data_IF_412319106644
#
_entry.id   IF_412319106644
#
_cell.length_a   1.000
_cell.length_b   1.000
_cell.length_c   1.000
_cell.angle_alpha   90.00
_cell.angle_beta   90.00
_cell.angle_gamma   90.00
#
_symmetry.space_group_name_H-M   'P 1'
#
loop_
_entity.id
_entity.type
_entity.pdbx_description
1 polymer ?
#
# COMPACT_ATOMS: atom_id res chain seq x y z
N UNK A 1 10.65 15.83 22.15
CA UNK A 1 12.00 15.81 21.42
C UNK A 1 13.12 16.26 22.02
N UNK A 2 14.10 16.03 22.01
CA UNK A 2 15.18 16.14 22.81
C UNK A 2 16.10 17.50 22.76
N UNK A 3 16.87 17.59 24.19
CA UNK A 3 17.46 19.08 24.61
C UNK A 3 18.49 19.03 23.21
N UNK A 4 18.61 20.28 22.87
CA UNK A 4 19.47 20.64 21.57
C UNK A 4 19.57 20.36 20.14
N UNK A 5 18.13 19.49 20.06
CA UNK A 5 17.63 19.61 18.54
C UNK A 5 17.20 20.55 17.89
N UNK A 6 17.66 20.95 16.83
CA UNK A 6 17.12 22.61 16.06
C UNK A 6 16.69 21.97 14.79
N UNK A 7 16.13 22.54 13.88
CA UNK A 7 15.40 22.23 12.36
C UNK A 7 14.27 21.57 12.24
N UNK A 8 13.58 20.70 13.85
CA UNK A 8 12.44 20.39 13.40
C UNK A 8 11.70 21.14 14.97
N UNK A 9 10.17 20.94 14.32
CA UNK A 9 9.02 21.48 15.46
C UNK A 9 8.27 19.67 15.79
N UNK A 10 8.04 20.40 17.40
CA UNK A 10 6.89 19.37 17.49
C UNK A 10 5.40 19.44 16.90
N UNK A 11 4.98 17.88 16.25
CA UNK A 11 4.06 17.96 15.51
C UNK A 11 3.82 18.12 13.83
N UNK A 12 5.78 18.50 13.62
CA UNK A 12 6.06 18.67 12.35
C UNK A 12 5.98 17.21 11.94
N UNK A 13 5.92 16.98 10.44
CA UNK A 13 5.56 15.48 9.88
C UNK A 13 7.42 15.64 9.33
N UNK A 14 7.53 14.33 9.44
CA UNK A 14 9.41 13.94 8.91
C UNK A 14 8.80 12.62 8.82
N UNK A 15 9.67 11.98 7.64
CA UNK A 15 10.35 11.02 7.04
C UNK A 15 11.74 10.73 7.95
N UNK A 16 12.31 9.58 7.14
CA UNK A 16 14.05 9.28 7.91
C UNK A 16 13.96 7.55 7.34
N UNK A 17 15.35 7.04 8.26
CA UNK A 17 15.97 5.51 7.73
C UNK A 17 16.57 5.61 9.36
N UNK A 18 15.98 4.24 9.66
CA UNK A 18 16.86 3.94 10.79
C UNK A 18 16.23 2.33 11.19
N UNK A 19 17.29 1.54 11.78
CA UNK A 19 16.51 0.49 12.28
C UNK A 19 15.72 0.48 13.46
N UNK A 20 14.72 -0.01 12.85
CA UNK A 20 13.35 -0.77 14.36
C UNK A 20 12.35 0.39 14.41
N UNK A 21 11.97 0.52 12.81
CA UNK A 21 11.21 1.63 12.21
C UNK A 21 9.60 0.96 12.58
N UNK A 22 9.72 -0.57 12.20
CA UNK A 22 8.60 -1.15 12.54
C UNK A 22 7.94 -1.06 13.98
N UNK A 23 7.48 -0.18 14.52
CA UNK A 23 7.04 0.54 15.51
C UNK A 23 6.05 1.80 15.69
N UNK A 24 5.07 1.56 16.77
CA UNK A 24 4.33 3.22 16.80
C UNK A 24 4.74 4.06 16.92
N UNK A 25 5.98 4.04 17.73
CA UNK A 25 6.27 5.12 18.11
C UNK A 25 7.77 4.39 18.40
N UNK A 26 8.67 5.34 17.93
CA UNK A 26 10.05 5.16 18.04
C UNK A 26 11.23 6.41 18.20
N UNK A 27 12.32 6.29 19.19
CA UNK A 27 13.26 7.40 19.22
C UNK A 27 14.33 7.68 18.29
N UNK A 28 14.53 8.51 17.48
CA UNK A 28 15.51 8.61 16.30
C UNK A 28 16.63 9.59 16.46
N UNK A 29 17.78 9.84 16.21
CA UNK A 29 18.52 10.51 16.19
C UNK A 29 17.96 11.60 15.13
N UNK A 30 18.08 13.17 15.48
CA UNK A 30 17.62 13.76 14.38
C UNK A 30 18.60 14.18 13.53
N UNK A 31 19.68 13.68 12.94
CA UNK A 31 20.68 13.25 11.95
C UNK A 31 19.75 12.56 10.52
N UNK A 32 18.90 11.29 11.24
CA UNK A 32 18.06 10.32 9.90
C UNK A 32 16.46 10.98 9.90
N UNK A 33 16.24 12.29 10.00
CA UNK A 33 15.01 12.94 10.11
C UNK A 33 15.40 13.87 8.92
N UNK A 34 14.03 14.03 8.14
CA UNK A 34 14.03 15.81 7.74
C UNK A 34 12.76 15.73 7.31
N UNK A 35 12.03 17.10 6.90
CA UNK A 35 10.82 17.16 7.00
C UNK A 35 10.39 16.30 5.81
N UNK A 36 8.48 16.80 5.79
CA UNK A 36 8.19 15.87 4.65
C UNK A 36 7.68 17.48 3.81
N UNK A 37 7.64 17.25 3.02
CA UNK A 37 6.81 18.51 2.03
C UNK A 37 5.36 18.45 1.77
N UNK A 38 4.84 19.34 1.73
CA UNK A 38 3.44 19.62 1.62
C UNK A 38 2.74 18.53 0.27
N UNK A 39 1.98 18.59 0.61
CA UNK A 39 1.53 17.54 -1.08
C UNK A 39 1.94 15.85 -0.77
N UNK A 40 3.10 15.63 -0.56
CA UNK A 40 3.28 14.25 -0.14
C UNK A 40 2.78 13.52 1.42
N UNK A 41 2.14 12.41 1.14
CA UNK A 41 2.04 11.66 1.63
C UNK A 41 3.30 10.92 3.18
N UNK A 42 2.10 10.69 4.26
CA UNK A 42 3.13 9.83 4.90
C UNK A 42 3.79 8.40 4.36
N UNK A 43 2.92 8.10 3.26
CA UNK A 43 3.20 6.29 2.62
C UNK A 43 3.95 6.46 1.64
N UNK A 44 3.40 7.51 1.28
CA UNK A 44 4.65 8.43 -0.17
C UNK A 44 6.00 8.31 0.48
N UNK A 45 6.36 9.46 1.41
CA UNK A 45 7.55 9.94 2.03
C UNK A 45 8.75 8.49 2.64
N UNK A 46 7.51 7.21 3.16
CA UNK A 46 8.08 5.77 3.40
C UNK A 46 9.06 5.36 2.83
N UNK A 47 8.99 5.77 1.42
CA UNK A 47 9.29 4.87 0.29
C UNK A 47 10.88 4.80 -0.35
N UNK A 48 10.89 6.56 -0.59
CA UNK A 48 12.07 7.08 -0.60
C UNK A 48 13.44 7.03 0.17
N UNK A 49 13.71 7.61 1.61
CA UNK A 49 14.57 7.87 2.26
C UNK A 49 15.92 6.34 2.18
N UNK A 50 15.74 4.96 1.99
CA UNK A 50 16.48 4.27 2.05
C UNK A 50 17.60 4.02 1.17
N UNK A 51 16.23 4.27 -0.28
CA UNK A 51 17.01 4.35 -1.54
C UNK A 51 17.63 5.29 -2.14
N UNK A 52 16.94 5.95 -2.06
CA UNK A 52 17.49 7.69 -2.40
C UNK A 52 19.03 7.80 -1.46
N UNK A 53 18.84 7.76 -0.24
CA UNK A 53 19.90 7.97 0.47
C UNK A 53 21.25 6.59 -0.46
N UNK A 54 20.79 5.24 -0.57
CA UNK A 54 22.23 4.60 -1.22
C UNK A 54 22.05 4.75 -3.04
N UNK A 55 21.46 5.59 -3.33
CA UNK A 55 21.56 5.83 -4.53
C UNK A 55 22.15 7.16 -5.30
N UNK A 56 21.95 8.27 -4.14
CA UNK A 56 23.18 9.32 -3.77
C UNK A 56 24.42 8.72 -2.99
N UNK A 57 24.97 8.06 -2.27
CA UNK A 57 26.05 7.49 -1.56
C UNK A 57 26.50 6.71 -3.02
N UNK A 58 26.06 6.43 -3.92
CA UNK A 58 27.04 5.57 -4.52
C UNK A 58 27.25 6.24 -5.97
N UNK A 59 26.38 6.93 -6.64
CA UNK A 59 26.38 7.80 -7.54
C UNK A 59 26.96 9.46 -7.31
N UNK A 60 27.09 9.78 -6.25
CA UNK A 60 28.10 10.84 -5.52
C UNK A 60 29.43 10.21 -6.10
N UNK A 61 29.96 8.80 -5.26
CA UNK A 61 31.03 8.36 -5.17
C UNK A 61 31.48 8.21 -6.86
N UNK A 62 30.64 7.75 -7.72
CA UNK A 62 30.59 7.29 -9.08
C UNK A 62 31.02 8.27 -9.65
N UNK A 63 31.10 9.79 -8.86
CA UNK A 63 30.67 11.16 -10.04
C UNK A 63 29.82 10.91 -11.09
N UNK A 64 29.00 10.71 -11.08
CA UNK A 64 27.74 10.18 -12.23
C UNK A 64 27.87 11.59 -13.02
N UNK A 65 28.26 11.59 -14.62
CA UNK A 65 28.14 12.54 -15.41
C UNK A 65 26.79 12.57 -16.70
N UNK A 66 26.62 13.26 -17.07
CA UNK A 66 26.05 13.79 -18.29
C UNK A 66 26.13 13.02 -19.49
N UNK A 67 25.57 11.96 -20.35
CA UNK A 67 26.18 10.77 -20.96
C UNK A 67 26.85 9.56 -20.75
N UNK A 68 27.19 9.53 -19.19
CA UNK A 68 27.70 8.21 -18.50
C UNK A 68 26.69 7.27 -19.00
N UNK A 69 26.59 5.90 -19.40
CA UNK A 69 26.53 4.90 -19.63
C UNK A 69 26.43 4.06 -18.13
N UNK A 70 24.85 4.22 -17.70
CA UNK A 70 24.92 3.32 -16.07
C UNK A 70 23.89 1.87 -16.20
N UNK A 71 24.80 1.18 -15.87
CA UNK A 71 24.06 -0.26 -15.43
C UNK A 71 23.76 -0.12 -14.21
N UNK A 72 21.98 -0.95 -14.35
CA UNK A 72 20.98 -0.50 -12.77
C UNK A 72 20.59 -1.89 -12.70
N UNK A 73 21.38 -2.97 -11.80
CA UNK A 73 21.03 -4.28 -11.51
C UNK A 73 19.89 -4.34 -10.71
N UNK A 74 18.87 -5.24 -10.70
CA UNK A 74 17.77 -5.01 -10.23
C UNK A 74 16.49 -4.31 -10.21
N UNK A 75 16.34 -3.30 -11.05
CA UNK A 75 16.33 -1.65 -11.42
C UNK A 75 14.91 -1.95 -11.20
N UNK A 76 13.62 -2.80 -10.70
CA UNK A 76 12.52 -2.96 -10.57
C UNK A 76 12.05 -2.61 -9.04
N UNK A 77 13.01 -2.78 -8.42
CA UNK A 77 13.01 -2.34 -6.47
C UNK A 77 12.84 -1.17 -6.58
N UNK A 78 12.86 -1.02 -5.17
CA UNK A 78 13.31 0.44 -4.30
C UNK A 78 14.42 1.30 -4.73
N UNK A 79 15.85 1.01 -4.55
CA UNK A 79 16.90 1.42 -4.99
C UNK A 79 17.10 1.43 -6.40
N UNK A 80 16.89 0.53 -7.20
CA UNK A 80 16.54 0.25 -8.68
C UNK A 80 15.73 1.83 -9.43
N UNK A 81 14.69 1.41 -8.56
CA UNK A 81 13.84 2.75 -9.24
C UNK A 81 13.88 3.95 -8.59
N UNK A 82 14.60 3.94 -7.97
CA UNK A 82 15.62 5.41 -7.55
C UNK A 82 16.79 5.67 -8.34
N UNK A 83 17.64 4.75 -8.83
CA UNK A 83 18.57 5.09 -9.25
C UNK A 83 18.29 5.58 -10.98
N UNK A 84 17.15 5.31 -11.33
CA UNK A 84 17.00 5.35 -12.42
C UNK A 84 16.32 6.39 -12.61
N UNK A 85 15.57 6.69 -12.08
CA UNK A 85 15.33 8.55 -11.82
C UNK A 85 16.51 9.71 -11.61
N UNK A 86 17.14 9.39 -11.03
CA UNK A 86 18.44 10.01 -10.51
C UNK A 86 19.22 10.43 -12.32
N UNK A 87 19.30 9.03 -12.11
CA UNK A 87 20.41 8.69 -13.69
C UNK A 87 20.22 9.81 -14.53
N UNK A 88 18.25 9.47 -15.28
CA UNK A 88 17.50 9.84 -15.91
C UNK A 88 17.50 11.85 -15.84
N UNK A 89 17.72 12.00 -15.01
CA UNK A 89 17.54 13.45 -14.59
C UNK A 89 19.34 14.17 -15.00
N UNK A 90 19.99 13.52 -14.52
CA UNK A 90 21.63 13.95 -14.99
C UNK A 90 22.08 13.45 -16.23
N UNK A 91 21.17 12.81 -16.84
CA UNK A 91 21.14 12.79 -18.58
C UNK A 91 22.41 11.95 -18.86
N UNK A 92 21.98 10.59 -17.80
CA UNK A 92 23.13 9.43 -18.12
C UNK A 92 22.08 8.46 -18.75
N UNK A 93 22.48 7.68 -19.54
CA UNK A 93 21.93 6.70 -20.66
C UNK A 93 21.83 5.15 -19.49
N UNK A 94 20.25 4.62 -19.40
CA UNK A 94 20.52 3.71 -18.57
C UNK A 94 20.26 2.36 -19.05
N UNK A 95 20.95 1.91 -18.61
CA UNK A 95 21.20 0.03 -18.91
C UNK A 95 20.47 -0.66 -17.60
N UNK A 96 19.40 -1.26 -17.87
CA UNK A 96 18.99 -2.33 -16.74
C UNK A 96 18.87 -3.46 -16.86
N UNK A 97 18.87 -4.49 -15.40
CA UNK A 97 18.57 -6.06 -15.68
C UNK A 97 16.97 -5.80 -14.47
N UNK A 98 16.17 -6.46 -15.04
CA UNK A 98 15.18 -6.97 -14.79
C UNK A 98 14.43 -8.58 -15.03
N UNK A 99 13.19 -8.81 -14.27
CA UNK A 99 12.79 -10.23 -14.36
C UNK A 99 11.77 -9.59 -15.59
N UNK A 100 11.43 -10.63 -16.40
CA UNK A 100 10.78 -10.84 -17.34
C UNK A 100 9.52 -9.98 -17.28
N UNK A 101 8.71 -10.06 -16.16
CA UNK A 101 7.00 -9.68 -15.92
C UNK A 101 7.52 -8.40 -15.37
N UNK A 102 8.35 -7.68 -15.38
CA UNK A 102 8.97 -6.21 -14.96
C UNK A 102 9.44 -5.49 -15.32
N UNK A 103 9.91 -6.07 -16.49
CA UNK A 103 10.82 -5.15 -17.55
C UNK A 103 9.64 -4.04 -18.72
N UNK A 104 8.65 -4.40 -18.41
CA UNK A 104 7.61 -3.57 -19.33
C UNK A 104 6.90 -2.20 -18.15
N UNK A 105 7.45 -2.52 -17.33
CA UNK A 105 7.33 -1.10 -16.26
C UNK A 105 8.46 -0.17 -16.37
N UNK A 106 9.93 -0.23 -16.15
CA UNK A 106 11.18 -0.09 -16.73
C UNK A 106 11.18 0.83 -18.30
N UNK A 107 10.46 0.02 -18.85
CA UNK A 107 9.70 0.71 -20.37
C UNK A 107 9.35 1.93 -20.37
N UNK A 108 7.98 1.68 -19.81
CA UNK A 108 7.41 2.66 -19.53
C UNK A 108 7.62 3.96 -18.45
N UNK A 109 8.98 3.82 -17.94
CA UNK A 109 9.75 4.61 -17.50
C UNK A 109 10.76 5.56 -18.12
N UNK A 110 10.95 5.45 -19.81
CA UNK A 110 11.71 5.50 -20.36
C UNK A 110 13.47 4.82 -20.44
N UNK A 111 13.16 3.49 -19.90
CA UNK A 111 14.68 2.98 -19.58
C UNK A 111 14.64 2.00 -21.32
N UNK A 112 15.68 2.68 -22.07
CA UNK A 112 15.66 2.00 -23.28
C UNK A 112 15.98 0.37 -23.45
N UNK A 113 16.89 0.03 -22.74
CA UNK A 113 18.16 -1.05 -22.62
C UNK A 113 17.37 -2.05 -21.06
N UNK A 114 16.78 -2.64 -21.24
CA UNK A 114 15.95 -3.66 -20.11
C UNK A 114 16.71 -5.12 -20.67
N UNK A 115 17.21 -5.89 -19.79
CA UNK A 115 18.19 -7.17 -19.67
C UNK A 115 17.29 -8.04 -18.65
N UNK A 116 17.39 -9.47 -18.64
CA UNK A 116 17.03 -10.30 -17.47
C UNK A 116 18.44 -10.14 -16.58
N UNK A 117 17.65 -9.82 -15.64
CA UNK A 117 18.19 -10.02 -14.16
C UNK A 117 18.62 -11.49 -13.50
N UNK A 118 18.48 -12.72 -14.28
CA UNK A 118 17.79 -14.09 -13.86
C UNK A 118 19.32 -14.84 -14.65
N UNK A 119 19.67 -14.40 -15.89
CA UNK A 119 21.10 -14.44 -16.83
C UNK A 119 22.02 -14.04 -16.45
N UNK A 120 22.93 -14.24 -17.36
CA UNK A 120 24.41 -13.28 -17.33
C UNK A 120 24.27 -13.00 -19.10
N UNK A 121 23.75 -13.14 -20.28
CA UNK A 121 23.40 -13.11 -21.16
C UNK A 121 23.50 -11.27 -21.32
N UNK A 122 22.74 -10.10 -20.52
CA UNK A 122 22.85 -9.38 -20.38
C UNK A 122 24.56 -8.60 -20.83
N UNK A 123 25.49 -9.37 -20.31
CA UNK A 123 26.51 -8.78 -20.35
C UNK A 123 27.03 -8.77 -21.86
N UNK A 124 26.51 -9.27 -22.65
CA UNK A 124 27.10 -9.69 -24.47
C UNK A 124 25.75 -8.85 -25.37
N UNK A 125 24.83 -8.69 -24.15
CA UNK A 125 23.77 -7.66 -25.15
C UNK A 125 24.02 -6.49 -25.10
N UNK A 126 24.20 -6.09 -23.67
CA UNK A 126 24.84 -4.75 -23.15
C UNK A 126 26.19 -4.23 -24.32
N UNK A 127 27.24 -5.18 -24.88
CA UNK A 127 28.36 -5.09 -25.34
C UNK A 127 27.70 -4.60 -26.98
N UNK A 128 26.78 -5.71 -27.00
CA UNK A 128 26.38 -5.35 -28.33
C UNK A 128 25.34 -4.13 -28.90
N UNK A 129 25.08 -3.54 -27.76
CA UNK A 129 23.69 -2.66 -28.06
C UNK A 129 24.57 -1.31 -27.33
N UNK A 130 25.82 -1.13 -27.09
CA UNK A 130 26.93 -0.01 -27.22
C UNK A 130 27.47 0.36 -28.40
N UNK A 131 26.80 1.50 -29.00
CA UNK A 131 27.08 1.80 -30.54
C UNK A 131 28.92 2.19 -30.51
N UNK A 132 29.39 1.90 -29.82
CA UNK A 132 31.00 2.77 -29.74
C UNK A 132 31.78 1.45 -29.06
N UNK A 133 31.94 0.34 -30.11
CA UNK A 133 33.15 -0.20 -30.32
C UNK A 133 33.39 -1.59 -29.17
N UNK A 134 31.65 -1.52 -28.44
CA UNK A 134 31.80 -2.45 -27.65
C UNK A 134 32.42 -1.92 -26.26
N UNK A 135 32.49 -0.63 -25.93
CA UNK A 135 33.16 0.18 -24.85
C UNK A 135 32.32 -0.30 -23.47
N UNK A 136 31.13 -1.16 -23.59
CA UNK A 136 30.31 -1.13 -22.75
C UNK A 136 29.93 -0.01 -21.60
N UNK A 137 29.66 -0.54 -20.36
CA UNK A 137 29.07 0.95 -19.19
C UNK A 137 29.94 1.49 -18.47
N UNK A 138 29.83 3.08 -18.06
CA UNK A 138 31.33 3.67 -17.30
C UNK A 138 30.96 3.68 -16.10
N UNK A 139 29.11 3.24 -15.43
CA UNK A 139 28.75 2.97 -14.22
C UNK A 139 27.99 2.30 -14.11
N UNK A 140 28.33 1.26 -12.76
CA UNK A 140 27.38 -0.06 -12.46
C UNK A 140 27.09 0.30 -11.21
N UNK A 141 25.71 0.26 -10.70
CA UNK A 141 25.26 0.22 -9.44
C UNK A 141 24.85 -1.15 -9.03
N UNK A 142 25.70 -2.26 -8.63
CA UNK A 142 25.43 -3.95 -8.25
C UNK A 142 24.76 -4.50 -7.34
N UNK A 143 23.51 -4.79 -7.75
CA UNK A 143 23.18 -5.82 -6.63
C UNK A 143 22.49 -6.91 -6.59
N UNK A 144 23.56 -7.94 -7.75
CA UNK A 144 23.21 -9.23 -7.74
C UNK A 144 24.89 -10.03 -7.28
N UNK A 145 24.51 -11.25 -6.70
CA UNK A 145 24.93 -11.93 -5.96
C UNK A 145 25.65 -13.57 -6.82
N UNK A 146 24.97 -13.70 -7.16
CA UNK A 146 25.06 -15.00 -7.25
C UNK A 146 26.25 -15.22 -8.08
N UNK A 147 26.17 -16.37 -8.33
CA UNK A 147 27.54 -16.64 -9.04
C UNK A 147 28.13 -16.69 -10.35
N UNK A 148 28.80 -16.02 -11.09
CA UNK A 148 29.05 -15.45 -12.20
C UNK A 148 28.39 -14.35 -12.86
N UNK A 149 27.91 -13.63 -12.14
CA UNK A 149 26.83 -12.28 -12.04
C UNK A 149 27.91 -11.30 -12.03
N UNK A 150 28.91 -10.74 -10.91
CA UNK A 150 29.95 -10.07 -10.92
C UNK A 150 30.65 -10.05 -12.36
N UNK A 151 30.84 -11.22 -12.09
CA UNK A 151 32.36 -11.56 -13.61
C UNK A 151 31.52 -11.13 -14.64
N UNK A 152 30.12 -11.68 -14.83
CA UNK A 152 29.36 -10.70 -16.26
C UNK A 152 29.29 -9.47 -16.33
N UNK A 153 28.61 -8.88 -15.20
CA UNK A 153 28.69 -7.26 -15.00
C UNK A 153 30.21 -6.45 -15.31
N UNK A 154 31.35 -7.39 -14.32
CA UNK A 154 32.23 -6.95 -15.33
C UNK A 154 33.19 -6.71 -16.61
N UNK A 155 32.77 -8.24 -17.51
CA UNK A 155 32.90 -7.91 -18.73
C UNK A 155 32.02 -6.60 -19.65
N UNK A 156 30.82 -6.36 -19.37
CA UNK A 156 30.13 -4.97 -19.70
C UNK A 156 30.50 -4.49 -18.73
N UNK A 157 31.71 -3.72 -18.17
CA UNK A 157 32.00 -2.34 -17.89
C UNK A 157 32.94 -2.22 -18.53
N UNK A 158 32.64 -0.67 -18.72
CA UNK A 158 34.04 -0.32 -19.70
C UNK A 158 35.36 -0.38 -18.59
N UNK A 159 36.20 0.00 -19.35
CA UNK A 159 37.39 0.42 -19.73
C UNK A 159 37.95 1.52 -18.62
N UNK A 160 38.22 1.60 -17.22
CA UNK A 160 37.72 2.96 -16.31
C UNK A 160 36.71 2.97 -15.47
N UNK A 161 35.77 1.70 -15.33
CA UNK A 161 34.65 2.42 -15.13
C UNK A 161 34.35 2.07 -13.83
N UNK A 162 33.16 2.31 -13.18
CA UNK A 162 32.77 3.00 -11.40
C UNK A 162 32.00 1.81 -10.97
N UNK A 163 32.28 1.11 -10.19
CA UNK A 163 31.27 0.11 -10.00
C UNK A 163 31.11 0.21 -8.40
N UNK A 164 29.55 0.38 -8.06
CA UNK A 164 29.30 0.62 -6.88
C UNK A 164 28.59 -0.83 -6.75
N UNK A 165 28.80 -1.00 -5.30
CA UNK A 165 28.64 -2.62 -4.98
C UNK A 165 27.55 -2.41 -3.99
N UNK A 166 26.32 -2.63 -3.53
CA UNK A 166 25.32 -1.91 -2.86
C UNK A 166 24.87 -3.70 -1.81
N UNK A 167 25.64 -4.32 -2.82
CA UNK A 167 25.05 -5.86 -1.67
C UNK A 167 26.19 -6.19 -0.50
N UNK A 168 25.92 -7.41 -0.02
CA UNK A 168 26.43 -7.44 1.57
C UNK A 168 26.64 -9.19 1.85
N UNK A 169 26.19 -9.91 0.62
CA UNK A 169 26.66 -11.10 0.52
C UNK A 169 27.33 -11.87 -0.44
N UNK A 170 28.41 -12.44 -0.83
CA UNK A 170 28.89 -12.99 -1.80
C UNK A 170 29.21 -12.30 -2.46
N UNK A 171 29.76 -11.18 -2.19
CA UNK A 171 30.74 -9.73 -2.49
C UNK A 171 31.62 -9.69 -3.14
N UNK A 172 32.58 -9.36 -3.38
CA UNK A 172 34.47 -9.24 -3.53
C UNK A 172 34.93 -8.31 -3.49
N UNK A 173 36.19 -8.50 -2.38
CA UNK A 173 36.90 -7.67 -1.99
C UNK A 173 37.48 -6.65 -3.05
N UNK A 174 37.71 -5.54 -2.50
CA UNK A 174 38.32 -4.79 -3.39
C UNK A 174 39.59 -5.08 -3.32
N UNK A 175 40.49 -6.14 -3.38
CA UNK A 175 42.11 -6.84 -3.18
C UNK A 175 41.90 -8.05 -4.54
N UNK A 176 40.61 -8.79 -4.36
CA UNK A 176 40.12 -9.31 -6.07
C UNK A 176 39.48 -8.66 -7.17
N UNK A 177 39.10 -7.41 -6.73
CA UNK A 177 38.51 -6.52 -7.74
C UNK A 177 39.72 -6.02 -8.29
N UNK A 178 40.66 -5.40 -7.64
CA UNK A 178 41.78 -5.13 -8.62
C UNK A 178 42.57 -6.30 -9.24
N UNK A 179 43.00 -7.35 -8.76
CA UNK A 179 43.77 -8.52 -9.28
C UNK A 179 42.43 -9.15 -10.59
N UNK A 180 41.15 -8.63 -10.75
CA UNK A 180 40.77 -9.13 -12.03
C UNK A 180 40.27 -7.88 -12.78
N UNK A 181 40.60 -6.81 -12.95
CA UNK A 181 40.05 -5.58 -13.16
C UNK A 181 40.61 -4.39 -12.52
N UNK A 182 41.91 -4.21 -12.56
CA UNK A 182 42.63 -3.02 -12.11
C UNK A 182 42.37 -1.70 -12.54
N UNK A 183 42.15 -2.01 -13.53
CA UNK A 183 41.46 -0.73 -14.38
C UNK A 183 39.61 0.47 -14.04
N UNK A 184 39.77 -0.77 -12.95
CA UNK A 184 38.18 -0.35 -12.47
C UNK A 184 38.09 -0.08 -11.29
N UNK A 185 37.78 1.42 -11.02
CA UNK A 185 37.41 1.40 -9.48
C UNK A 185 36.03 0.95 -8.82
N UNK A 186 36.31 0.71 -7.59
CA UNK A 186 35.32 -0.70 -7.28
C UNK A 186 35.12 0.27 -5.40
N UNK A 187 33.85 0.79 -5.03
CA UNK A 187 33.66 0.89 -3.50
C UNK A 187 32.27 -0.11 -3.54
N UNK A 188 32.27 -0.43 -2.05
CA UNK A 188 31.21 -1.26 -1.43
C UNK A 188 30.35 -0.24 -0.38
N UNK A 189 29.57 0.13 -0.86
CA UNK A 189 28.15 1.22 -0.86
C UNK A 189 27.53 0.79 0.43
N UNK A 190 27.70 0.64 1.95
CA UNK A 190 27.15 0.77 3.05
C UNK A 190 26.97 1.81 3.42
N UNK A 191 25.21 1.83 3.33
CA UNK A 191 24.36 2.83 3.66
C UNK A 191 24.53 3.03 5.58
N UNK A 192 24.52 1.47 6.04
CA UNK A 192 24.35 1.85 7.52
C UNK A 192 25.64 1.83 8.34
N UNK A 193 26.82 1.93 7.50
CA UNK A 193 28.30 2.35 7.83
C UNK A 193 27.80 3.40 7.91
N UNK A 194 27.66 4.28 6.86
CA UNK A 194 28.01 6.22 6.83
C UNK A 194 26.89 6.69 7.61
N UNK A 195 25.87 6.18 8.41
CA UNK A 195 25.01 6.03 9.08
C UNK A 195 25.44 6.45 10.86
N UNK A 196 26.53 5.45 11.03
CA UNK A 196 26.72 5.45 12.09
C UNK A 196 28.00 6.68 12.04
N UNK A 197 29.00 6.36 10.67
CA UNK A 197 30.19 7.07 10.76
C UNK A 197 30.23 8.36 10.25
N UNK A 198 29.16 9.45 9.72
CA UNK A 198 29.13 10.15 8.76
C UNK A 198 27.88 10.71 9.35
N UNK A 199 27.06 10.84 10.46
CA UNK A 199 25.62 11.30 10.34
C UNK A 199 25.20 12.55 10.32
N UNK A 200 26.28 13.71 9.81
CA UNK A 200 25.97 14.60 9.77
C UNK A 200 25.86 15.09 8.17
N UNK A 201 26.02 13.87 7.63
CA UNK A 201 26.38 14.19 5.85
C UNK A 201 25.07 13.47 5.48
N UNK A 202 24.67 12.20 6.48
CA UNK A 202 22.83 11.36 5.63
C UNK A 202 21.72 12.91 6.00
N UNK A 203 22.22 13.52 7.53
CA UNK A 203 21.12 14.80 7.77
C UNK A 203 21.26 15.45 6.43
N UNK A 204 22.39 15.68 6.02
CA UNK A 204 22.33 16.81 4.24
C UNK A 204 21.01 15.83 3.38
N UNK A 205 21.34 14.88 3.21
CA UNK A 205 21.26 14.18 2.10
C UNK A 205 19.63 13.18 2.25
N UNK A 206 19.39 13.31 3.35
CA UNK A 206 17.99 13.55 3.59
C UNK A 206 17.00 14.98 3.62
N UNK A 207 17.64 15.77 3.79
CA UNK A 207 17.21 16.97 3.63
C UNK A 207 17.32 17.63 1.89
N UNK A 208 18.10 17.29 0.92
CA UNK A 208 18.70 17.75 -0.12
C UNK A 208 17.25 16.44 -0.92
N UNK A 209 16.81 14.89 -0.47
CA UNK A 209 15.54 14.37 -0.87
C UNK A 209 14.70 15.12 -0.18
N UNK A 210 13.99 15.65 0.95
CA UNK A 210 12.77 16.31 1.24
C UNK A 210 13.09 17.14 0.04
N UNK A 211 13.73 18.05 -0.20
CA UNK A 211 13.14 19.70 -0.85
C UNK A 211 12.97 19.04 -2.16
N UNK A 212 13.41 18.03 -2.85
CA UNK A 212 13.65 17.41 -4.01
C UNK A 212 12.56 16.78 -4.69
N UNK A 213 11.65 16.33 -3.12
CA UNK A 213 10.33 15.77 -3.37
C UNK A 213 9.20 16.87 -3.19
N UNK A 214 9.55 17.98 -2.47
CA UNK A 214 8.99 18.92 -2.83
C UNK A 214 8.82 19.95 -3.99
N UNK A 215 9.99 20.07 -4.54
CA UNK A 215 10.28 20.36 -6.17
C UNK A 215 9.71 19.30 -7.00
N UNK A 216 9.43 18.36 -6.80
CA UNK A 216 9.09 17.31 -7.86
C UNK A 216 10.51 16.39 -8.12
N UNK A 217 11.84 16.58 -7.96
CA UNK A 217 12.92 15.96 -8.26
C UNK A 217 13.35 15.03 -7.98
N UNK A 218 12.25 14.38 -6.86
CA UNK A 218 12.20 12.90 -6.38
C UNK A 218 10.84 12.51 -6.77
N UNK A 219 10.27 12.04 -7.39
CA UNK A 219 9.54 11.08 -7.27
C UNK A 219 8.72 9.54 -6.04
N UNK A 220 8.10 9.48 -4.85
CA UNK A 220 7.77 8.67 -4.15
C UNK A 220 7.58 7.22 -5.36
N UNK A 221 8.17 6.45 -4.47
CA UNK A 221 8.32 4.92 -5.53
C UNK A 221 7.13 4.56 -5.33
N UNK A 222 6.27 3.66 -6.30
CA UNK A 222 5.48 2.51 -6.57
C UNK A 222 5.33 1.98 -4.92
N UNK A 223 4.70 1.68 -4.32
CA UNK A 223 4.40 1.02 -3.12
C UNK A 223 3.06 -0.24 -2.96
N UNK A 224 3.48 -1.39 -2.66
CA UNK A 224 2.02 -2.26 -2.31
C UNK A 224 2.07 -2.15 -0.90
N UNK A 225 0.97 -1.34 -0.34
CA UNK A 225 0.60 -1.22 1.27
C UNK A 225 0.09 -2.20 2.40
N UNK A 226 0.44 -2.12 3.17
CA UNK A 226 -0.35 -3.42 4.05
C UNK A 226 0.12 -3.00 5.46
N UNK A 227 -1.18 -3.29 6.23
CA UNK A 227 -1.31 -2.96 7.34
C UNK A 227 -0.11 -3.79 8.36
N UNK A 228 0.65 -3.47 9.33
CA UNK A 228 1.13 -3.98 10.25
C UNK A 228 0.68 -5.14 10.76
N UNK A 229 -0.41 -5.76 10.74
CA UNK A 229 -1.32 -6.96 10.97
C UNK A 229 -0.52 -7.98 10.21
N UNK A 230 -0.17 -7.44 9.02
CA UNK A 230 -0.18 -8.35 7.52
C UNK A 230 1.20 -8.85 7.39
N UNK A 231 2.23 -8.16 8.14
CA UNK A 231 3.55 -7.84 8.07
C UNK A 231 4.14 -9.24 7.65
N UNK A 232 3.55 -10.27 8.04
CA UNK A 232 3.98 -11.45 7.57
C UNK A 232 3.75 -12.09 6.18
N UNK A 233 2.07 -11.21 5.82
CA UNK A 233 2.42 -11.30 4.08
C UNK A 233 3.08 -10.73 3.60
N UNK A 234 3.32 -9.24 3.86
CA UNK A 234 4.19 -8.33 3.18
C UNK A 234 5.58 -8.96 3.26
N UNK A 235 6.02 -9.83 4.24
CA UNK A 235 7.50 -10.05 4.13
C UNK A 235 7.69 -11.19 3.48
N UNK A 236 6.66 -12.21 2.89
CA UNK A 236 6.69 -13.55 2.10
C UNK A 236 6.20 -12.84 0.66
N UNK A 237 6.04 -11.86 0.85
CA UNK A 237 5.48 -11.10 -0.75
C UNK A 237 6.77 -10.21 -0.79
N UNK A 238 7.94 -9.85 -0.50
CA UNK A 238 9.06 -9.38 -0.68
C UNK A 238 10.13 -10.15 -0.70
N UNK A 239 10.11 -11.35 -0.22
CA UNK A 239 11.38 -13.07 -0.32
C UNK A 239 10.76 -13.28 -1.38
N UNK A 240 9.81 -13.26 -2.19
CA UNK A 240 9.27 -14.16 -3.64
C UNK A 240 9.68 -12.90 -4.88
N UNK A 241 10.31 -12.05 -4.20
CA UNK A 241 10.93 -10.65 -5.20
C UNK A 241 9.48 -10.45 -6.14
N UNK A 242 8.43 -10.16 -6.14
CA UNK A 242 7.30 -10.08 -7.19
C UNK A 242 6.58 -8.92 -7.04
N UNK A 243 7.19 -7.91 -6.25
CA UNK A 243 6.59 -6.75 -5.68
C UNK A 243 7.39 -5.82 -6.81
N UNK A 244 7.10 -4.77 -7.25
CA UNK A 244 7.52 -3.82 -7.56
C UNK A 244 7.64 -1.80 -6.88
N UNK A 245 9.06 -1.52 -6.74
CA UNK A 245 9.46 -0.42 -5.57
C UNK A 245 9.25 -1.03 -4.41
N UNK A 246 8.84 -0.74 -3.59
CA UNK A 246 8.38 -0.62 -2.34
C UNK A 246 7.18 -1.49 -1.52
N UNK A 247 7.55 -2.18 -0.32
CA UNK A 247 6.21 -2.70 0.55
C UNK A 247 6.43 -1.79 2.01
N UNK A 248 5.49 -1.29 2.03
CA UNK A 248 5.20 -0.10 3.07
C UNK A 248 4.45 -1.06 4.42
N UNK A 249 4.83 -0.96 5.61
CA UNK A 249 3.75 -0.58 6.51
C UNK A 249 3.63 -0.16 7.17
N UNK A 250 2.43 -0.03 7.17
CA UNK A 250 0.99 0.61 7.38
C UNK A 250 0.95 0.83 9.10
N UNK A 251 1.20 1.66 10.22
CA UNK A 251 0.69 1.62 11.53
C UNK A 251 -0.75 1.74 11.43
N UNK A 252 -1.00 0.82 12.86
CA UNK A 252 -2.78 1.37 12.75
C UNK A 252 -2.67 2.71 13.15
N UNK A 253 -3.26 3.81 12.57
CA UNK A 253 -4.04 4.70 13.64
C UNK A 253 -4.70 4.76 14.52
N UNK A 254 -4.48 4.48 15.81
CA UNK A 254 -5.53 4.52 17.02
C UNK A 254 -6.57 5.41 16.94
N UNK A 255 -8.08 4.65 17.04
CA UNK A 255 -8.84 5.46 17.13
C UNK A 255 -9.19 6.92 18.30
N UNK A 256 -9.18 8.43 17.68
CA UNK A 256 -8.73 9.36 18.43
C UNK A 256 -10.03 10.35 18.27
N UNK A 257 -11.12 10.03 18.86
CA UNK A 257 -12.75 10.94 18.64
C UNK A 257 -12.14 12.13 19.16
N UNK A 258 -12.79 13.13 18.62
CA UNK A 258 -12.31 15.02 19.09
C UNK A 258 -13.71 14.97 20.00
N UNK A 259 -13.71 15.62 21.15
CA UNK A 259 -14.66 16.20 21.88
C UNK A 259 -15.19 17.00 21.44
N UNK A 260 -14.92 17.94 20.37
CA UNK A 260 -15.79 18.54 19.44
C UNK A 260 -16.09 18.43 18.42
N UNK A 261 -16.43 17.28 17.93
CA UNK A 261 -17.03 16.46 16.70
C UNK A 261 -18.25 15.60 17.55
N UNK A 262 -19.39 14.89 15.95
CA UNK A 262 -20.04 14.07 16.04
C UNK A 262 -19.83 12.90 15.38
N UNK A 263 -20.08 11.86 15.69
CA UNK A 263 -20.12 10.43 15.32
C UNK A 263 -21.44 9.92 14.94
N UNK A 264 -21.60 9.54 13.68
CA UNK A 264 -22.76 8.53 13.22
C UNK A 264 -22.81 7.32 13.89
N UNK A 265 -23.18 6.50 14.04
CA UNK A 265 -23.39 4.88 14.29
C UNK A 265 -24.85 4.60 13.56
N UNK A 266 -24.75 4.08 12.01
CA UNK A 266 -26.14 3.57 11.87
C UNK A 266 -26.55 2.22 12.51
N UNK A 267 -27.55 1.48 12.67
CA UNK A 267 -28.43 0.75 13.51
C UNK A 267 -27.56 0.82 14.87
N UNK A 268 -27.41 1.96 15.27
CA UNK A 268 -26.45 2.55 16.50
C UNK A 268 -27.43 1.68 17.72
N UNK A 269 -28.69 1.65 17.72
CA UNK A 269 -29.52 0.78 18.53
C UNK A 269 -29.76 -0.55 19.07
N UNK A 270 -29.05 -1.09 18.02
CA UNK A 270 -28.31 -2.72 17.91
C UNK A 270 -27.15 -3.00 19.02
N UNK A 271 -26.82 -4.29 19.67
CA UNK A 271 -26.05 -4.72 20.64
C UNK A 271 -24.60 -4.03 19.97
N UNK A 272 -24.16 -4.25 19.11
CA UNK A 272 -22.50 -3.92 18.39
C UNK A 272 -22.80 -2.10 18.01
N UNK A 273 -23.50 -1.58 17.63
CA UNK A 273 -24.01 0.04 18.08
C UNK A 273 -23.47 0.39 19.11
N UNK A 274 -24.48 -0.13 20.01
CA UNK A 274 -24.14 0.30 21.49
C UNK A 274 -22.83 0.22 21.98
N UNK A 275 -22.77 -0.87 21.81
CA UNK A 275 -20.95 -1.22 22.40
C UNK A 275 -19.81 -0.37 21.59
N UNK A 276 -20.11 -0.38 20.79
CA UNK A 276 -19.39 1.35 19.65
C UNK A 276 -19.35 2.24 20.03
N UNK A 277 -21.30 2.88 20.67
CA UNK A 277 -20.91 3.78 21.23
C UNK A 277 -20.50 3.92 22.43
N UNK A 278 -20.64 3.32 23.51
CA UNK A 278 -19.91 3.36 24.56
C UNK A 278 -18.30 3.47 24.31
N UNK A 279 -17.92 2.60 23.46
CA UNK A 279 -16.42 2.98 22.94
C UNK A 279 -15.87 4.32 22.25
N UNK A 280 -16.58 4.79 21.44
CA UNK A 280 -16.57 5.96 21.18
C UNK A 280 -16.44 7.08 22.39
N UNK A 281 -16.98 6.75 23.19
CA UNK A 281 -17.36 7.67 24.32
C UNK A 281 -16.39 7.60 25.48
N UNK A 282 -15.60 6.34 25.69
CA UNK A 282 -14.86 6.18 26.55
C UNK A 282 -13.33 6.60 26.09
N UNK A 283 -13.48 6.75 24.54
CA UNK A 283 -12.21 7.61 23.72
C UNK A 283 -12.28 9.13 23.29
N UNK A 284 -13.71 9.63 24.44
CA UNK A 284 -13.56 10.80 24.16
C UNK A 284 -14.38 11.73 23.34
N UNK A 285 -15.19 10.65 22.71
CA UNK A 285 -16.05 11.72 21.53
C UNK A 285 -17.19 12.78 22.18
N UNK A 286 -17.43 13.83 21.46
CA UNK A 286 -18.30 14.80 22.13
C UNK A 286 -19.60 14.62 21.91
N UNK A 287 -20.04 14.71 20.52
CA UNK A 287 -21.90 14.08 20.32
C UNK A 287 -21.46 12.69 19.45
N UNK A 288 -22.16 11.93 19.76
CA UNK A 288 -22.78 10.30 19.54
C UNK A 288 -23.97 10.46 18.72
N UNK A 289 -24.64 10.37 17.51
CA UNK A 289 -25.71 10.13 17.00
C UNK A 289 -26.16 8.28 16.77
N UNK A 290 -26.88 8.07 17.13
CA UNK A 290 -27.09 6.60 17.18
C UNK A 290 -28.63 6.93 16.24
N UNK A 291 -28.10 6.13 15.21
CA UNK A 291 -29.94 5.90 14.24
C UNK A 291 -30.20 4.61 13.88
N UNK A 292 -31.86 4.39 13.57
CA UNK A 292 -31.89 2.89 13.42
C UNK A 292 -33.12 3.29 13.10
N UNK A 293 -33.82 2.43 12.60
CA UNK A 293 -35.56 2.29 12.16
C UNK A 293 -36.76 2.44 13.35
N UNK A 294 -36.16 1.80 14.51
CA UNK A 294 -37.40 2.46 15.38
C UNK A 294 -36.44 2.89 16.91
N UNK A 295 -37.57 3.75 17.81
CA UNK A 295 -37.36 4.21 18.76
C UNK A 295 -36.74 2.75 19.60
N UNK A 296 -35.11 3.52 20.64
CA UNK A 296 -34.61 3.08 21.30
C UNK A 296 -35.60 1.39 22.62
N UNK A 297 -35.23 0.73 22.64
CA UNK A 297 -35.76 -0.61 23.87
C UNK A 297 -35.65 0.20 25.30
N UNK A 298 -36.55 0.16 26.27
CA UNK A 298 -36.19 0.71 27.35
C UNK A 298 -34.56 -0.09 28.02
N UNK A 299 -34.01 -1.16 27.64
CA UNK A 299 -32.97 -1.43 27.74
C UNK A 299 -31.69 -1.03 27.34
N UNK A 300 -32.11 -0.63 25.61
CA UNK A 300 -31.18 0.31 24.80
C UNK A 300 -31.21 1.99 25.48
N UNK A 301 -32.58 2.82 25.89
CA UNK A 301 -32.32 3.60 26.54
C UNK A 301 -31.69 3.79 27.94
N UNK A 302 -31.71 2.51 28.71
CA UNK A 302 -30.69 2.49 30.02
C UNK A 302 -29.29 2.75 30.01
N UNK A 303 -28.69 2.16 28.22
CA UNK A 303 -27.71 1.82 28.25
C UNK A 303 -27.25 3.51 27.63
N UNK A 304 -27.99 4.00 27.19
CA UNK A 304 -27.69 5.47 26.60
C UNK A 304 -27.47 6.37 27.67
N UNK A 305 -28.82 6.54 28.23
CA UNK A 305 -28.43 7.33 29.77
C UNK A 305 -27.19 6.63 30.60
N UNK A 306 -26.86 5.90 30.83
CA UNK A 306 -25.44 5.37 31.52
C UNK A 306 -24.55 5.58 30.93
N UNK A 307 -24.42 6.16 29.49
CA UNK A 307 -23.39 6.24 28.24
C UNK A 307 -23.01 7.98 28.70
N UNK A 308 -23.99 8.95 28.72
CA UNK A 308 -24.42 9.98 29.13
C UNK A 308 -23.79 10.67 30.65
N UNK A 309 -24.28 9.77 31.42
CA UNK A 309 -23.62 9.79 32.68
C UNK A 309 -22.27 9.59 32.65
N UNK A 310 -21.75 8.80 32.39
CA UNK A 310 -20.01 8.34 32.85
C UNK A 310 -19.25 9.06 31.72
N UNK A 311 -20.10 9.52 30.47
CA UNK A 311 -18.81 10.11 29.63
C UNK A 311 -18.38 11.25 28.92
N UNK A 312 -19.78 12.29 30.09
CA UNK A 312 -19.50 14.05 29.22
C UNK A 312 -20.03 13.70 27.67
N UNK A 313 -20.60 12.53 27.41
CA UNK A 313 -20.34 12.54 25.76
C UNK A 313 -22.15 12.99 25.47
N UNK A 314 -22.66 13.47 24.38
CA UNK A 314 -23.86 13.97 24.23
C UNK A 314 -24.61 12.75 23.25
N UNK A 315 -25.73 12.15 23.78
CA UNK A 315 -25.85 10.70 22.69
C UNK A 315 -27.40 11.64 22.37
N UNK A 316 -27.82 11.08 21.05
CA UNK A 316 -28.86 12.17 20.29
C UNK A 316 -29.26 10.77 19.15
N UNK A 317 -30.45 10.15 19.74
CA UNK A 317 -31.13 9.54 19.10
C UNK A 317 -32.12 9.57 17.63
N UNK A 318 -31.84 9.35 16.49
CA UNK A 318 -32.37 9.73 15.33
C UNK A 318 -33.12 8.66 14.60
N UNK A 319 -34.61 8.47 14.56
CA UNK A 319 -34.91 7.54 13.37
C UNK A 319 -34.85 7.92 12.10
N UNK A 320 -34.18 6.68 11.01
CA UNK A 320 -34.37 6.80 10.02
C UNK A 320 -33.78 5.65 9.64
N UNK A 321 -34.32 5.16 8.08
CA UNK A 321 -33.50 4.24 7.52
C UNK A 321 -32.87 4.79 6.48
N UNK A 322 -31.84 3.85 6.65
CA UNK A 322 -30.63 4.19 6.27
C UNK A 322 -30.67 3.60 4.76
N UNK A 323 -31.26 2.61 4.29
CA UNK A 323 -31.62 2.21 2.67
C UNK A 323 -32.21 3.42 2.37
N UNK A 324 -33.06 4.62 2.82
CA UNK A 324 -34.01 5.18 2.21
C UNK A 324 -33.13 7.09 2.36
N UNK A 325 -32.66 7.54 1.10
CA UNK A 325 -32.39 8.32 0.41
C UNK A 325 -32.56 9.91 1.30
N UNK A 326 -34.26 9.90 1.47
CA UNK A 326 -34.62 11.27 2.25
C UNK A 326 -34.13 11.06 3.38
N UNK A 327 -34.46 9.83 4.30
CA UNK A 327 -34.08 9.61 5.24
C UNK A 327 -32.61 10.29 6.05
N UNK A 328 -31.79 9.64 5.10
CA UNK A 328 -30.14 10.15 5.34
C UNK A 328 -29.64 11.33 4.69
N UNK A 329 -30.61 12.24 4.10
CA UNK A 329 -30.24 13.37 3.79
C UNK A 329 -30.78 14.17 5.31
N UNK A 330 -32.06 14.07 4.95
CA UNK A 330 -32.26 14.55 6.49
C UNK A 330 -31.94 14.47 7.55
N UNK A 331 -31.39 13.17 8.17
CA UNK A 331 -30.43 13.02 9.45
C UNK A 331 -29.41 13.51 9.20
N UNK A 332 -28.36 14.16 8.01
CA UNK A 332 -27.22 14.75 8.00
C UNK A 332 -27.63 16.24 7.68
N UNK A 333 -28.37 16.82 7.23
CA UNK A 333 -28.98 18.38 7.49
C UNK A 333 -29.27 18.51 8.76
N UNK A 334 -29.99 18.04 9.41
CA UNK A 334 -30.00 18.04 10.83
C UNK A 334 -28.68 18.39 11.75
N UNK A 335 -27.88 16.88 11.58
CA UNK A 335 -26.73 17.06 11.65
C UNK A 335 -25.68 17.81 11.98
N UNK A 336 -25.66 18.54 10.81
CA UNK A 336 -24.67 19.72 10.03
C UNK A 336 -25.67 21.20 10.90
N UNK A 337 -27.04 21.04 11.04
CA UNK A 337 -27.53 22.53 11.81
C UNK A 337 -27.54 22.45 13.19
N UNK A 338 -27.55 21.47 14.04
CA UNK A 338 -28.03 21.60 15.47
C UNK A 338 -27.16 20.84 16.35
N UNK A 339 -25.82 20.02 15.39
CA UNK A 339 -24.60 19.59 15.79
C UNK A 339 -22.75 20.37 15.73
N UNK A 340 -22.10 19.48 16.76
CA UNK A 340 -20.35 19.80 15.78
C UNK A 340 -20.47 19.34 15.00
N UNK A 341 -19.54 19.54 13.84
CA UNK A 341 -19.54 18.86 12.25
C UNK A 341 -18.90 17.40 13.24
N UNK A 342 -19.21 16.60 11.63
CA UNK A 342 -19.49 15.37 11.29
C UNK A 342 -17.36 14.91 11.63
N UNK A 343 -16.85 13.72 12.54
CA UNK A 343 -16.06 13.66 12.48
C UNK A 343 -16.18 11.80 12.21
N UNK A 344 -16.87 11.33 11.77
CA UNK A 344 -16.95 9.92 11.67
C UNK A 344 -18.36 9.58 11.42
N UNK A 345 -18.37 8.25 10.88
CA UNK A 345 -19.16 7.45 10.62
C UNK A 345 -19.35 5.97 11.17
N UNK A 346 -19.68 5.09 11.44
CA UNK A 346 -20.14 4.09 11.50
C UNK A 346 -20.76 3.30 11.31
N UNK A 347 -20.72 2.75 10.11
CA UNK A 347 -22.06 1.58 9.57
C UNK A 347 -22.11 0.21 10.13
N UNK A 348 -23.61 0.63 11.13
CA UNK A 348 -23.42 -1.00 11.85
C UNK A 348 -25.14 -1.82 11.04
N UNK A 349 -25.93 -0.65 9.94
CA UNK A 349 -27.10 -1.21 10.08
C UNK A 349 -26.92 -2.75 9.08
N UNK A 350 -27.96 -3.55 9.42
CA UNK A 350 -27.84 -4.38 8.67
C UNK A 350 -29.15 -5.45 9.25
N UNK A 351 -30.10 -6.41 8.30
CA UNK A 351 -30.43 -7.06 8.83
C UNK A 351 -30.50 -8.53 8.28
N UNK A 352 -30.83 -9.60 8.78
CA UNK A 352 -30.58 -11.09 8.29
C UNK A 352 -32.06 -11.35 8.10
N UNK A 353 -32.08 -12.39 6.97
CA UNK A 353 -32.89 -13.10 5.98
C UNK A 353 -32.44 -14.66 5.77
N UNK A 354 -32.08 -15.24 6.83
CA UNK A 354 -31.67 -16.50 6.58
C UNK A 354 -32.80 -16.99 5.40
N UNK A 355 -32.46 -18.33 4.90
CA UNK A 355 -33.40 -18.88 3.69
C UNK A 355 -31.64 -19.85 2.97
N UNK A 356 -32.25 -21.04 2.75
CA UNK A 356 -31.44 -22.03 1.58
C UNK A 356 -31.64 -21.23 0.53
N UNK A 357 -30.62 -21.83 -0.35
CA UNK A 357 -30.76 -20.94 -1.56
C UNK A 357 -31.57 -21.52 -2.51
N UNK A 358 -32.02 -22.56 -2.32
CA UNK A 358 -33.32 -23.35 -2.81
C UNK A 358 -34.40 -22.28 -2.70
N UNK A 359 -34.75 -21.71 -1.20
CA UNK A 359 -35.94 -21.21 -0.89
C UNK A 359 -35.31 -19.41 -0.80
N UNK A 360 -34.46 -18.85 -1.44
CA UNK A 360 -34.19 -17.29 -1.48
C UNK A 360 -35.46 -16.86 -2.62
N UNK A 361 -35.46 -15.50 -2.60
CA UNK A 361 -36.07 -14.50 -3.39
C UNK A 361 -35.28 -13.69 -3.41
N UNK A 362 -35.77 -12.46 -4.50
CA UNK A 362 -35.57 -11.18 -4.89
C UNK A 362 -35.61 -10.49 -3.98
N UNK A 363 -36.75 -10.64 -2.90
CA UNK A 363 -37.44 -9.83 -2.14
C UNK A 363 -36.75 -9.67 -0.53
N UNK A 364 -36.37 -11.28 -0.42
CA UNK A 364 -35.61 -11.23 0.89
C UNK A 364 -33.84 -10.37 0.88
N UNK A 365 -33.56 -10.94 -0.55
CA UNK A 365 -32.04 -10.45 -1.02
C UNK A 365 -31.48 -9.12 -1.35
N UNK A 366 -32.85 -8.25 -1.61
CA UNK A 366 -33.38 -6.65 -1.55
C UNK A 366 -33.42 -6.09 -0.08
N UNK A 367 -33.84 -7.12 0.42
CA UNK A 367 -34.17 -6.49 1.99
C UNK A 367 -33.18 -6.66 3.04
N UNK A 368 -32.45 -7.60 3.04
CA UNK A 368 -30.48 -7.92 3.80
C UNK A 368 -29.49 -7.16 2.77
N UNK A 369 -30.11 -6.87 1.82
CA UNK A 369 -29.04 -5.47 0.71
C UNK A 369 -29.39 -4.06 1.22
N UNK A 370 -30.41 -3.82 1.04
CA UNK A 370 -30.81 -2.18 0.74
C UNK A 370 -29.96 -1.78 2.29
N UNK A 371 -29.85 -1.81 3.56
CA UNK A 371 -29.00 -1.11 4.48
C UNK A 371 -27.48 -1.29 4.89
N UNK A 372 -27.04 -1.83 3.66
CA UNK A 372 -25.46 -2.34 3.12
C UNK A 372 -25.36 -1.47 2.39
N UNK A 373 -25.88 -1.63 0.80
CA UNK A 373 -25.47 -1.15 -0.66
C UNK A 373 -26.02 -0.03 -0.47
N UNK A 374 -27.46 0.23 -0.82
CA UNK A 374 -28.16 1.62 -0.50
C UNK A 374 -28.24 2.27 0.21
N UNK A 375 -26.71 2.59 1.02
CA UNK A 375 -26.57 3.71 1.82
C UNK A 375 -25.30 4.40 1.05
N UNK A 376 -26.14 4.80 -0.17
CA UNK A 376 -24.81 5.28 -0.82
C UNK A 376 -24.09 7.04 -0.13
N UNK A 377 -24.83 7.78 0.51
CA UNK A 377 -24.39 9.38 1.36
C UNK A 377 -23.52 8.99 2.33
N UNK A 378 -23.41 7.89 2.63
CA UNK A 378 -22.44 8.00 4.47
C UNK A 378 -20.80 7.75 3.28
N UNK A 379 -20.42 8.04 2.48
CA UNK A 379 -18.99 7.59 1.97
C UNK A 379 -18.58 8.81 1.20
N UNK A 380 -19.25 9.95 0.54
CA UNK A 380 -18.87 10.85 -0.11
C UNK A 380 -18.19 12.13 0.21
N UNK A 381 -17.74 12.60 1.08
CA UNK A 381 -16.85 13.77 1.28
C UNK A 381 -16.26 14.21 0.61
N UNK A 382 -16.74 15.04 -0.16
CA UNK A 382 -16.19 16.00 -0.71
C UNK A 382 -17.32 16.72 -1.65
N UNK A 383 -17.05 18.03 -0.82
CA UNK A 383 -17.86 19.12 -1.03
C UNK A 383 -17.59 19.98 -2.76
N UNK A 384 -18.41 19.62 -3.82
CA UNK A 384 -17.94 20.20 -5.06
C UNK A 384 -17.97 19.34 -6.71
N UNK A 385 -18.34 18.41 -6.55
CA UNK A 385 -18.80 17.61 -7.73
C UNK A 385 -20.21 16.90 -8.13
N UNK A 386 -21.26 17.16 -8.29
CA UNK A 386 -21.85 16.57 -9.09
C UNK A 386 -21.47 15.56 -10.11
N UNK A 387 -21.40 14.32 -10.21
CA UNK A 387 -21.15 13.22 -10.67
C UNK A 387 -22.20 12.79 -10.63
N UNK A 388 -23.29 13.05 -11.58
CA UNK A 388 -24.45 12.03 -11.98
C UNK A 388 -24.05 10.60 -12.23
N UNK A 389 -24.31 9.67 -11.16
CA UNK A 389 -24.01 8.35 -11.30
C UNK A 389 -25.23 7.03 -10.95
N UNK A 390 -26.82 7.95 -10.59
CA UNK A 390 -27.57 7.29 -10.59
C UNK A 390 -28.65 6.78 -11.54
N UNK A 391 -28.33 7.79 -12.69
CA UNK A 391 -28.83 7.26 -13.55
C UNK A 391 -28.52 5.84 -14.88
N UNK A 392 -27.35 5.08 -13.90
CA UNK A 392 -27.38 4.01 -14.73
C UNK A 392 -27.24 2.94 -14.43
N UNK A 393 -27.82 2.51 -12.62
CA UNK A 393 -28.56 1.91 -11.81
C UNK A 393 -29.57 1.45 -12.47
N UNK A 394 -30.54 2.64 -12.21
CA UNK A 394 -32.01 2.41 -12.48
C UNK A 394 -33.04 1.47 -14.04
N UNK A 395 -31.37 1.85 -15.00
CA UNK A 395 -31.74 1.22 -16.13
C UNK A 395 -31.54 -0.15 -16.37
N UNK A 396 -30.96 -0.86 -15.71
CA UNK A 396 -30.79 -2.51 -15.91
C UNK A 396 -31.66 -3.20 -15.06
N UNK A 397 -32.74 -2.74 -13.79
CA UNK A 397 -33.39 -3.27 -13.43
C UNK A 397 -35.05 -3.60 -14.19
N UNK A 398 -34.88 -2.95 -15.72
CA UNK A 398 -36.42 -2.72 -16.17
C UNK A 398 -36.52 -4.12 -17.03
N UNK A 399 -35.27 -4.58 -17.59
CA UNK A 399 -34.88 -5.68 -18.42
C UNK A 399 -35.70 -7.06 -18.09
N UNK A 400 -36.03 -7.20 -16.48
CA UNK A 400 -36.66 -8.37 -16.20
C UNK A 400 -38.16 -8.95 -16.16
N UNK A 401 -39.17 -7.58 -16.98
CA UNK A 401 -40.19 -7.52 -16.57
C UNK A 401 -41.22 -8.08 -18.00
N UNK A 402 -40.62 -8.65 -19.33
CA UNK A 402 -40.69 -9.17 -20.53
C UNK A 402 -40.65 -10.13 -21.21
N UNK A 403 -40.88 -11.12 -20.52
CA UNK A 403 -40.78 -12.60 -21.27
C UNK A 403 -42.32 -13.15 -20.62
N UNK A 404 -43.35 -13.51 -21.24
CA UNK A 404 -44.41 -14.05 -21.07
C UNK A 404 -44.08 -15.24 -21.57
N UNK A 405 -44.59 -16.43 -20.46
CA UNK A 405 -44.91 -17.90 -20.69
C UNK A 405 -45.84 -18.43 -21.74
N UNK A 406 -46.29 -19.10 -22.75
CA UNK A 406 -46.87 -19.89 -23.20
C UNK A 406 -46.58 -21.77 -22.88
N UNK A 407 -47.29 -22.01 -22.29
CA UNK A 407 -47.30 -23.77 -22.31
C UNK A 407 -47.32 -24.48 -23.48
N UNK A 408 -46.38 -25.35 -23.82
CA UNK A 408 -46.60 -26.68 -24.87
C UNK A 408 -46.19 -27.81 -23.84
N UNK A 409 -47.11 -29.14 -23.84
CA UNK A 409 -47.01 -30.24 -22.95
C UNK A 409 -46.60 -31.03 -24.12
N UNK A 410 -45.58 -31.85 -23.53
CA UNK A 410 -45.61 -33.52 -23.92
C UNK A 410 -44.11 -33.72 -23.17
N UNK A 411 -44.86 -34.99 -22.46
CA UNK A 411 -44.06 -36.20 -21.59
C UNK A 411 -43.76 -37.30 -22.44
N UNK A 412 -42.80 -38.79 -21.87
CA UNK A 412 -41.94 -38.77 -22.01
C UNK A 412 -41.46 -39.94 -23.07
N UNK A 413 -39.75 -40.14 -23.09
CA UNK A 413 -39.51 -42.05 -23.57
C UNK A 413 -38.19 -41.63 -22.30
N UNK A 414 -38.22 -43.87 -21.64
CA UNK A 414 -37.26 -44.07 -21.69
C UNK A 414 -35.75 -44.26 -22.06
N UNK A 415 -34.62 -44.78 -21.63
CA UNK A 415 -33.34 -45.74 -21.64
C UNK A 415 -32.73 -45.80 -20.68
N UNK A 416 -32.34 -46.04 -19.94
CA UNK A 416 -31.44 -47.04 -19.23
C UNK A 416 -30.25 -47.52 -19.58
N UNK A 417 -29.78 -47.55 -19.08
CA UNK A 417 -28.13 -48.29 -18.43
C UNK A 417 -27.52 -48.29 -17.52
N UNK A 418 -27.55 -49.29 -16.51
CA UNK A 418 -26.96 -50.08 -15.23
C UNK A 418 -25.88 -50.54 -15.33
N UNK A 419 -24.91 -50.28 -14.67
CA UNK A 419 -23.71 -51.22 -14.44
C UNK A 419 -23.63 -51.52 -12.45
N UNK A 420 -23.90 -52.31 -11.88
CA UNK A 420 -23.83 -52.78 -10.63
C UNK A 420 -22.30 -53.32 -9.97
N UNK A 421 -22.61 -53.08 -8.46
CA UNK A 421 -21.78 -53.98 -7.44
C UNK A 421 -21.00 -55.12 -7.62
N UNK A 422 -19.84 -55.52 -6.79
CA UNK A 422 -19.58 -56.36 -5.88
C UNK A 422 -18.40 -56.58 -5.51
N UNK A 423 -17.70 -56.39 -4.34
CA UNK A 423 -17.96 -56.91 -3.16
C UNK A 423 -16.83 -56.96 -2.00
N UNK A 424 -16.81 -56.48 -0.49
CA UNK A 424 -15.88 -56.59 0.51
C UNK A 424 -15.51 -57.63 0.62
N UNK A 425 -15.31 -57.89 1.84
CA UNK A 425 -14.66 -57.36 2.87
C UNK A 425 -13.30 -58.45 3.47
N UNK A 426 -12.63 -57.07 4.56
CA UNK A 426 -12.18 -58.07 5.67
C UNK A 426 -10.80 -56.71 6.06
N UNK A 427 -10.74 -56.23 7.06
CA UNK A 427 -10.64 -56.27 8.83
C UNK A 427 -10.08 -55.37 9.19
N UNK A 428 -10.52 -55.42 10.81
CA UNK A 428 -9.94 -54.46 11.71
C UNK A 428 -8.50 -54.48 12.10
N UNK A 429 -8.10 -53.01 12.40
CA UNK A 429 -7.04 -53.12 14.09
C UNK A 429 -7.05 -51.65 13.95
N UNK A 430 -7.77 -51.10 15.56
CA UNK A 430 -7.02 -49.87 15.91
C UNK A 430 -5.80 -50.22 16.45
N UNK A 431 -4.91 -48.65 16.99
CA UNK A 431 -4.00 -48.65 17.66
C UNK A 431 -2.83 -47.68 17.40
N UNK A 432 -2.62 -46.29 17.81
CA UNK A 432 -2.71 -45.75 19.21
C UNK A 432 -2.61 -44.61 19.25
#
# INVERSE_FOLDING_TARGET
MGDGVTGLEIGQRVYGSMQGAFASRFNVPSQFLAPIPDGVSAVEAATIPAAALTVRLSFDWAQLEPGDKVLIHAASGGVGLAAVQMAQRCGAEVFATASTFKRETLRRMGVQHVYDSRSTDFADQILADTDTDGVGVDVVLNSLTSEGFIEATLRATAHGGRFAEIAKRDIWSVERMAEARSDIDYEIVALDTVMFTEPERIRGLLTEVSDGLGTGEWTPLPAEIYPVTEARSAFRRMQQARHIGKIVLQMPRPLQPQPDRTYLITGGLGAIGLHTAAHLAQLGAGDIVLTGRRAPSAEAAQIIDDLVERHRCRVHVVTADVGDEHDMVALLERIRAEMPPLGGVVHLAGVLDDALLSTQDLRRFRNTLAPKAMAPIISTGRPGTTTSTSSSCRRRCRACSGLGVRPTTRRPTRSSTVWSRRGGPTGCRRRA
#
